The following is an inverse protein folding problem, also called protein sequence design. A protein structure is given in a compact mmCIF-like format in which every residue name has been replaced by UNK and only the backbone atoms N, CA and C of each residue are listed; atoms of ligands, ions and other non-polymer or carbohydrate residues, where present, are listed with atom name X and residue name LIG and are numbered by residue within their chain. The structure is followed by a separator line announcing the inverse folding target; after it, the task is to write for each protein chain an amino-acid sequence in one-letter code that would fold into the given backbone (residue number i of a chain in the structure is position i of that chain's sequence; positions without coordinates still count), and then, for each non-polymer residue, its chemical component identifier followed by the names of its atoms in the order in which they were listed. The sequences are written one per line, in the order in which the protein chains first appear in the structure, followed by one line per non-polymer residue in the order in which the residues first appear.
data_IF_849339239093
#
_entry.id   IF_849339239093
#
_cell.length_a   1.000
_cell.length_b   1.000
_cell.length_c   1.000
_cell.angle_alpha   90.00
_cell.angle_beta   90.00
_cell.angle_gamma   90.00
#
_symmetry.space_group_name_H-M   'P 1'
#
loop_
_entity.id
_entity.type
_entity.pdbx_description
1 polymer ?
#
# COMPACT_ATOMS: atom_id res chain seq x y z
N UNK A 1 -1.60 -3.58 24.26
CA UNK A 1 -1.72 -2.65 23.28
C UNK A 1 -0.97 -1.52 24.01
N UNK A 2 -0.68 -0.62 22.37
CA UNK A 2 -0.29 0.96 22.94
C UNK A 2 -1.60 1.65 23.14
N UNK A 3 -1.26 2.47 23.50
CA UNK A 3 -2.09 3.73 23.76
C UNK A 3 -1.76 4.63 23.26
N UNK A 4 -2.44 5.23 22.45
CA UNK A 4 -2.48 6.88 21.99
C UNK A 4 -1.57 7.49 22.90
N UNK A 5 -0.67 8.23 22.22
CA UNK A 5 0.73 9.27 23.13
C UNK A 5 0.78 10.50 22.09
N UNK A 6 -0.04 10.70 21.42
CA UNK A 6 -0.51 12.49 20.75
C UNK A 6 -0.18 13.41 21.85
N UNK A 7 -0.68 12.90 22.57
CA UNK A 7 -0.61 14.15 23.88
C UNK A 7 0.63 14.03 24.50
N UNK A 8 1.55 13.21 24.29
CA UNK A 8 3.02 13.36 25.23
C UNK A 8 3.96 13.61 24.42
N UNK A 9 3.93 13.83 22.95
CA UNK A 9 5.17 14.66 22.35
C UNK A 9 5.40 16.03 22.92
N UNK A 10 6.94 16.23 22.77
CA UNK A 10 7.91 17.31 23.71
C UNK A 10 7.17 18.81 22.92
N UNK A 11 6.96 18.22 21.63
CA UNK A 11 7.20 19.57 20.45
C UNK A 11 5.71 19.08 19.67
N UNK A 12 5.10 20.02 19.12
CA UNK A 12 4.06 19.42 18.00
C UNK A 12 4.83 19.27 16.63
N UNK A 13 4.42 18.22 15.91
CA UNK A 13 4.58 17.70 14.52
C UNK A 13 3.73 18.06 14.04
N UNK A 14 3.36 19.09 13.17
CA UNK A 14 2.76 19.69 12.22
C UNK A 14 2.79 19.14 10.98
N UNK A 15 2.21 17.91 11.08
CA UNK A 15 2.30 17.26 9.74
C UNK A 15 1.19 17.55 8.76
N UNK A 16 1.09 18.36 7.77
CA UNK A 16 -0.07 18.52 7.16
C UNK A 16 -0.33 17.27 6.09
N UNK A 17 0.67 16.26 5.64
CA UNK A 17 0.29 15.59 4.89
C UNK A 17 1.58 14.21 5.18
N UNK A 18 1.29 12.81 4.89
CA UNK A 18 2.52 11.85 4.85
C UNK A 18 2.43 11.51 3.40
N UNK A 19 3.84 11.13 2.43
CA UNK A 19 4.18 10.21 1.08
C UNK A 19 4.66 9.21 1.83
N UNK A 20 4.70 8.31 0.94
CA UNK A 20 4.94 6.98 1.16
C UNK A 20 5.45 6.34 -0.34
N UNK A 21 6.84 7.11 -0.95
CA UNK A 21 7.69 6.80 -2.12
C UNK A 21 8.07 5.40 -1.89
N UNK A 22 8.24 4.73 -3.49
CA UNK A 22 8.80 3.29 -3.86
C UNK A 22 8.90 3.64 -5.04
N UNK A 23 10.16 3.38 -5.64
CA UNK A 23 10.77 3.21 -7.01
C UNK A 23 10.16 1.94 -7.64
N UNK A 24 10.00 1.63 -8.76
CA UNK A 24 9.43 0.20 -9.69
C UNK A 24 9.75 0.79 -11.16
N UNK A 25 10.17 -0.72 -11.61
CA UNK A 25 10.70 -0.67 -13.01
C UNK A 25 9.53 -0.96 -13.92
N UNK A 26 8.26 -1.26 -12.93
CA UNK A 26 6.71 -1.95 -13.42
C UNK A 26 5.96 -1.25 -13.08
N UNK A 27 5.80 0.37 -13.42
CA UNK A 27 5.03 1.12 -13.06
C UNK A 27 3.60 1.03 -13.26
N UNK A 28 3.50 0.62 -14.52
CA UNK A 28 1.82 0.65 -14.85
C UNK A 28 1.18 -1.01 -14.13
N UNK A 29 2.01 -1.63 -14.03
CA UNK A 29 1.65 -3.12 -13.24
C UNK A 29 1.42 -2.58 -11.98
N UNK A 30 2.24 -1.98 -11.48
CA UNK A 30 2.04 -1.62 -9.99
C UNK A 30 0.99 -0.16 -9.81
N UNK A 31 0.44 0.26 -10.04
CA UNK A 31 -0.22 1.00 -10.53
C UNK A 31 -1.87 0.64 -10.59
N UNK A 32 -1.76 -0.26 -11.84
CA UNK A 32 -2.93 -1.18 -12.04
C UNK A 32 -3.66 -2.13 -10.47
N UNK A 33 -2.76 -2.74 -9.63
CA UNK A 33 -2.74 -3.10 -8.75
C UNK A 33 -3.37 -2.36 -7.76
N UNK A 34 -2.89 -1.18 -7.36
CA UNK A 34 -3.19 -0.54 -6.19
C UNK A 34 -4.18 0.57 -6.95
N UNK A 35 -4.68 0.67 -7.70
CA UNK A 35 -5.86 1.48 -8.12
C UNK A 35 -7.02 0.33 -8.87
N UNK A 36 -6.47 -0.29 -10.04
CA UNK A 36 -7.47 -0.94 -10.56
C UNK A 36 -8.00 -2.28 -9.15
N UNK A 37 -7.01 -2.81 -8.63
CA UNK A 37 -6.94 -3.78 -7.84
C UNK A 37 -7.59 -3.48 -6.71
N UNK A 38 -6.44 -2.63 -5.87
CA UNK A 38 -7.41 -2.26 -4.59
C UNK A 38 -8.44 -0.94 -4.74
N UNK A 39 -8.22 -0.40 -5.52
CA UNK A 39 -9.34 1.04 -5.26
C UNK A 39 -8.66 1.99 -4.56
N UNK A 40 -7.82 1.98 -4.85
CA UNK A 40 -7.27 3.45 -4.64
C UNK A 40 -7.41 4.65 -5.43
N UNK A 41 -7.62 6.15 -5.17
CA UNK A 41 -7.80 6.68 -6.39
C UNK A 41 -6.29 7.19 -6.67
N UNK A 42 -6.28 7.67 -7.99
CA UNK A 42 -4.95 8.38 -8.57
C UNK A 42 -5.51 9.81 -8.29
N UNK A 43 -4.46 10.60 -7.67
CA UNK A 43 -4.63 11.87 -7.32
C UNK A 43 -3.78 12.49 -7.84
N UNK A 44 -2.66 12.21 -8.56
CA UNK A 44 -1.69 12.93 -9.25
C UNK A 44 -0.90 11.92 -10.17
N UNK A 45 0.05 12.73 -11.46
CA UNK A 45 0.87 11.77 -12.06
C UNK A 45 1.58 12.69 -12.69
N UNK A 46 2.74 12.81 -13.34
CA UNK A 46 3.70 13.34 -14.02
C UNK A 46 4.68 11.90 -14.95
N UNK A 47 5.29 13.06 -16.00
CA UNK A 47 6.41 11.97 -17.14
C UNK A 47 7.11 13.11 -16.86
N UNK A 48 8.28 12.40 -17.02
CA UNK A 48 9.99 13.30 -17.86
C UNK A 48 9.89 14.47 -17.05
N UNK A 49 10.01 14.25 -15.59
CA UNK A 49 9.79 15.60 -14.35
C UNK A 49 11.64 14.67 -13.68
N UNK A 50 12.64 15.47 -14.13
CA UNK A 50 13.95 15.05 -13.69
C UNK A 50 14.76 13.89 -13.96
N UNK A 51 13.66 13.11 -15.22
CA UNK A 51 13.86 12.13 -15.47
C UNK A 51 13.19 11.01 -15.17
N UNK A 52 12.15 11.28 -14.18
CA UNK A 52 11.23 10.79 -13.33
C UNK A 52 10.00 10.67 -14.19
N UNK A 53 9.37 9.10 -13.97
CA UNK A 53 7.63 9.37 -14.06
C UNK A 53 7.17 8.59 -12.89
N UNK A 54 5.77 9.28 -12.56
CA UNK A 54 5.12 8.97 -11.09
C UNK A 54 4.00 9.19 -11.12
N UNK A 55 3.47 8.44 -10.35
CA UNK A 55 1.68 8.50 -10.10
C UNK A 55 1.72 8.38 -8.78
N UNK A 56 0.50 9.24 -8.48
CA UNK A 56 -0.08 9.00 -6.55
C UNK A 56 -1.19 8.93 -6.31
N UNK A 57 -1.24 7.66 -5.39
CA UNK A 57 -2.76 6.97 -5.37
C UNK A 57 -3.00 7.57 -3.71
N UNK A 58 -4.48 8.16 -3.54
CA UNK A 58 -4.39 8.19 -2.15
C UNK A 58 -5.04 6.83 -1.45
N UNK A 59 -5.11 7.63 -0.22
CA UNK A 59 -6.47 6.62 0.90
C UNK A 59 -7.62 7.04 1.31
N UNK A 60 -8.78 6.66 0.88
CA UNK A 60 -9.93 7.37 1.43
C UNK A 60 -9.99 7.41 2.85
N UNK A 61 -10.06 8.88 3.40
CA UNK A 61 -10.19 9.43 4.52
C UNK A 61 -9.02 9.78 5.13
N UNK A 62 -7.76 9.17 4.26
CA UNK A 62 -6.70 9.50 4.87
C UNK A 62 -5.39 10.49 4.86
N UNK A 63 -4.77 11.12 5.81
CA UNK A 63 -4.26 12.86 5.09
C UNK A 63 -2.55 11.64 4.69
N UNK A 64 -2.32 10.61 4.10
CA UNK A 64 -1.28 9.88 3.67
C UNK A 64 -1.44 9.71 1.96
N UNK A 65 -0.86 9.58 1.10
CA UNK A 65 -1.23 8.58 -0.30
C UNK A 65 0.25 7.81 -0.31
N UNK A 66 0.38 6.94 -1.45
CA UNK A 66 1.82 6.39 -2.00
C UNK A 66 2.14 6.98 -3.13
N UNK A 67 2.79 6.93 -2.94
CA UNK A 67 3.44 7.83 -4.98
C UNK A 67 4.74 6.44 -5.28
N UNK A 68 4.58 6.07 -6.50
CA UNK A 68 5.22 5.32 -7.41
C UNK A 68 6.28 5.84 -8.48
N UNK A 69 7.03 5.55 -8.26
CA UNK A 69 8.16 6.44 -9.62
C UNK A 69 9.04 5.26 -10.33
N UNK A 70 9.44 6.02 -11.17
CA UNK A 70 10.22 5.13 -12.47
C UNK A 70 11.18 6.22 -13.10
N UNK A 71 12.52 5.94 -12.78
CA UNK A 71 13.18 6.74 -13.33
C UNK A 71 13.84 5.88 -14.83
N UNK A 72 14.12 6.67 -15.80
CA UNK A 72 14.54 6.63 -17.12
C UNK A 72 15.90 5.59 -17.45
N UNK A 73 16.52 5.80 -16.23
CA UNK A 73 17.77 4.59 -15.86
C UNK A 73 17.47 3.75 -14.89
N UNK A 74 16.44 3.29 -14.77
CA UNK A 74 15.69 1.90 -14.13
C UNK A 74 15.74 2.55 -12.79
N UNK A 75 14.85 1.87 -12.13
CA UNK A 75 14.56 1.93 -10.27
C UNK A 75 14.45 0.58 -9.99
N UNK A 76 15.12 0.44 -8.89
CA UNK A 76 14.75 -1.11 -8.71
C UNK A 76 13.59 -0.75 -7.60
N UNK A 77 12.89 -1.76 -7.46
CA UNK A 77 11.81 -1.46 -6.75
C UNK A 77 10.59 -2.85 -6.01
N UNK A 78 12.15 -3.92 -6.48
CA UNK A 78 11.69 -5.58 -5.85
C UNK A 78 11.88 -5.08 -3.70
N UNK A 79 10.90 -5.47 -3.41
CA UNK A 79 10.47 -5.60 -1.33
C UNK A 79 11.73 -6.34 -1.27
N UNK A 80 12.60 -5.88 0.16
CA UNK A 80 13.58 -6.59 0.32
C UNK A 80 13.47 -7.65 1.87
N UNK A 81 11.58 -7.99 2.23
CA UNK A 81 11.73 -8.93 2.73
C UNK A 81 10.23 -8.80 3.35
N UNK A 82 9.50 -10.11 3.30
CA UNK A 82 8.31 -10.58 3.06
C UNK A 82 8.04 -9.89 4.50
N UNK A 83 8.17 -9.25 5.56
CA UNK A 83 8.13 -8.06 6.40
C UNK A 83 7.46 -6.91 6.65
N UNK A 84 7.89 -6.30 5.03
CA UNK A 84 7.55 -5.59 4.68
C UNK A 84 6.25 -5.04 4.28
N UNK A 85 5.39 -4.11 4.89
CA UNK A 85 3.67 -4.67 4.96
C UNK A 85 3.01 -3.49 4.91
N UNK A 86 2.45 -3.10 4.13
CA UNK A 86 1.10 -2.00 3.76
C UNK A 86 -0.33 -2.41 4.69
N UNK A 87 -0.68 -2.68 5.68
CA UNK A 87 -1.81 -3.14 6.22
C UNK A 87 -2.75 -1.76 6.52
N UNK A 88 -4.03 -2.57 5.96
CA UNK A 88 -5.43 -1.86 5.53
C UNK A 88 -6.04 -2.52 6.38
N UNK A 89 -6.83 -1.52 7.62
CA UNK A 89 -7.37 -2.35 8.47
C UNK A 89 -8.63 -1.93 8.06
N UNK A 90 -9.97 -2.96 7.60
CA UNK A 90 -11.08 -3.00 6.85
C UNK A 90 -12.04 -3.66 7.94
N UNK A 91 -12.97 -3.05 8.90
CA UNK A 91 -13.63 -3.72 9.84
C UNK A 91 -14.78 -4.60 9.22
N UNK A 92 -15.39 -4.54 7.93
CA UNK A 92 -16.03 -5.38 7.03
C UNK A 92 -15.52 -6.60 6.39
N UNK A 93 -15.89 -7.61 6.86
CA UNK A 93 -15.15 -9.03 6.29
C UNK A 93 -15.53 -9.07 4.96
N UNK A 94 -16.81 -9.06 4.34
CA UNK A 94 -17.10 -8.93 2.94
C UNK A 94 -16.67 -8.24 2.19
N UNK A 95 -16.07 -6.98 2.68
CA UNK A 95 -15.14 -5.79 2.06
C UNK A 95 -13.92 -6.22 1.80
N UNK A 96 -13.27 -7.36 2.79
CA UNK A 96 -12.31 -7.63 2.73
C UNK A 96 -11.94 -8.99 1.47
N UNK A 97 -13.76 -9.86 1.67
CA UNK A 97 -13.41 -11.22 0.92
C UNK A 97 -13.87 -10.47 -0.53
N UNK A 98 -14.33 -9.03 -0.96
CA UNK A 98 -14.76 -8.59 -2.03
C UNK A 98 -13.47 -8.02 -3.28
N UNK A 99 -12.51 -7.43 -2.09
CA UNK A 99 -11.12 -7.13 -2.09
C UNK A 99 -10.22 -8.23 -2.70
N UNK A 100 -9.84 -9.18 -2.28
CA UNK A 100 -9.13 -10.65 -2.27
C UNK A 100 -10.04 -11.18 -3.50
N UNK A 101 -11.61 -11.62 -3.47
CA UNK A 101 -11.71 -11.85 -4.95
C UNK A 101 -11.16 -10.76 -6.37
N UNK A 102 -11.70 -9.61 -6.20
CA UNK A 102 -11.19 -9.14 -7.17
C UNK A 102 -9.20 -8.82 -7.66
N UNK A 103 -8.58 -8.79 -6.66
CA UNK A 103 -7.64 -8.91 -7.12
C UNK A 103 -7.08 -10.60 -7.29
N UNK A 104 -7.41 -11.49 -6.92
CA UNK A 104 -7.24 -12.58 -7.71
C UNK A 104 -7.63 -12.51 -8.30
N UNK A 105 -8.73 -12.03 -9.17
CA UNK A 105 -9.69 -12.09 -10.78
C UNK A 105 -8.38 -11.41 -11.44
N UNK A 106 -7.49 -10.50 -11.25
CA UNK A 106 -6.63 -9.56 -11.74
C UNK A 106 -5.49 -10.24 -11.94
N UNK A 107 -5.06 -11.54 -11.64
CA UNK A 107 -3.81 -12.21 -11.68
C UNK A 107 -2.70 -11.83 -9.82
N UNK A 108 -3.52 -11.51 -9.01
CA UNK A 108 -3.13 -11.59 -7.76
C UNK A 108 -3.66 -12.62 -6.60
N UNK A 109 -3.24 -13.42 -6.09
CA UNK A 109 -3.67 -14.26 -5.27
C UNK A 109 -3.51 -14.43 -3.86
N UNK A 110 -3.99 -14.54 -2.73
CA UNK A 110 -3.28 -14.40 -1.58
C UNK A 110 -2.16 -15.55 -1.62
N UNK A 111 -1.63 -14.83 -0.44
CA UNK A 111 0.16 -15.55 -0.31
C UNK A 111 0.45 -16.13 1.21
N UNK A 112 0.91 -17.41 1.75
CA UNK A 112 0.54 -16.80 2.52
C UNK A 112 1.63 -15.93 3.91
N UNK A 113 1.08 -15.69 4.57
CA UNK A 113 1.97 -14.85 5.72
C UNK A 113 2.91 -15.36 6.32
N UNK A 114 4.38 -14.23 6.40
CA UNK A 114 5.31 -14.07 6.44
C UNK A 114 5.18 -14.48 8.34
N UNK A 115 4.87 -13.63 9.22
CA UNK A 115 4.31 -13.64 10.60
C UNK A 115 2.76 -13.88 10.32
N UNK A 116 3.01 -14.98 11.36
CA UNK A 116 1.42 -15.96 11.30
C UNK A 116 0.04 -15.09 12.15
N UNK A 117 0.85 -14.18 12.59
CA UNK A 117 -0.14 -13.16 13.17
C UNK A 117 -1.32 -12.50 12.00
N UNK A 118 -0.77 -12.29 11.10
CA UNK A 118 -1.38 -11.75 10.29
C UNK A 118 -2.44 -12.63 9.41
N UNK A 119 -2.09 -13.76 9.33
CA UNK A 119 -3.09 -15.01 8.72
C UNK A 119 -4.74 -15.32 9.22
N UNK A 120 -4.66 -15.01 10.82
CA UNK A 120 -5.77 -15.32 11.39
C UNK A 120 -7.07 -14.88 11.07
N UNK A 121 -6.81 -13.34 10.92
CA UNK A 121 -7.91 -11.97 10.24
C UNK A 121 -8.02 -11.37 9.19
N UNK A 122 -6.55 -11.36 8.52
CA UNK A 122 -5.86 -10.95 7.65
C UNK A 122 -5.67 -11.75 6.11
N UNK A 123 -5.70 -10.97 4.96
CA UNK A 123 -5.12 -11.68 3.49
C UNK A 123 -4.15 -10.87 3.28
N UNK A 124 -3.01 -11.72 2.84
CA UNK A 124 -1.80 -11.02 2.62
C UNK A 124 -1.95 -11.20 1.08
N UNK A 125 -1.73 -10.12 0.47
CA UNK A 125 -1.09 -10.12 -1.25
C UNK A 125 -0.26 -9.17 -1.74
N UNK A 126 0.29 -10.07 -2.41
CA UNK A 126 1.96 -9.50 -2.68
C UNK A 126 1.60 -8.60 -4.18
N UNK A 127 2.30 -7.44 -4.43
CA UNK A 127 2.02 -6.50 -5.58
C UNK A 127 3.04 -6.74 -6.57
N UNK A 128 2.80 -6.55 -7.53
CA UNK A 128 3.31 -6.71 -8.59
C UNK A 128 5.35 -6.98 -8.65
N UNK A 129 6.05 -5.82 -7.30
CA UNK A 129 7.28 -6.32 -7.06
C UNK A 129 7.88 -7.16 -5.71
N UNK A 130 6.59 -7.16 -5.45
CA UNK A 130 6.46 -8.42 -3.88
C UNK A 130 6.40 -7.81 -2.68
N UNK A 131 5.81 -6.61 -2.49
CA UNK A 131 5.58 -5.70 -1.26
C UNK A 131 4.01 -6.29 -1.26
N UNK A 132 3.96 -6.31 0.19
CA UNK A 132 2.76 -6.79 0.43
C UNK A 132 2.02 -6.01 0.90
N UNK A 133 0.97 -6.45 0.54
CA UNK A 133 -0.03 -6.03 1.28
C UNK A 133 -1.43 -6.80 2.35
N UNK A 134 -1.82 -6.40 3.32
CA UNK A 134 -2.37 -7.09 4.35
C UNK A 134 -3.72 -6.46 4.46
N UNK A 135 -4.90 -7.10 3.74
CA UNK A 135 -6.01 -6.41 4.25
C UNK A 135 -6.51 -7.56 5.48
N UNK A 136 -6.65 -6.31 6.88
CA UNK A 136 -6.45 -7.13 7.61
C UNK A 136 -8.07 -6.90 8.25
N UNK A 137 -9.11 -7.57 8.81
CA UNK A 137 -10.43 -7.95 9.22
C UNK A 137 -10.57 -7.06 10.78
N UNK A 138 -10.27 -5.95 10.90
CA UNK A 138 -9.94 -5.71 12.24
C UNK A 138 -10.05 -3.77 12.34
N UNK A 139 -10.39 -3.23 13.80
CA UNK A 139 -10.77 -1.54 13.78
C UNK A 139 -9.59 -1.11 13.55
N UNK A 140 -8.58 -1.89 13.93
CA UNK A 140 -7.01 -1.72 13.83
C UNK A 140 -6.82 -1.13 15.41
N UNK A 141 -5.95 -0.57 15.73
CA UNK A 141 -5.47 -0.42 17.30
C UNK A 141 -6.56 1.29 17.84
#
# INVERSE_FOLDING_TARGET
MAEATADRWPVPLPVAQVRIARPTERLDAVVDFYHRGLGLPILASFRGHAGYDGVMLGLPGAAYHLEFTRHEHGSPGQAPSADNLLVLYIPDAQAVAALAERLAALGHSPVPPENPYWGERGVTIEDPDGWRVVLMNTEGI
#
